data_IF_408007505881
#
_entry.id   IF_408007505881
#
_cell.length_a   1.000
_cell.length_b   1.000
_cell.length_c   1.000
_cell.angle_alpha   90.00
_cell.angle_beta   90.00
_cell.angle_gamma   90.00
#
_symmetry.space_group_name_H-M   'P 1'
#
loop_
_entity.id
_entity.type
_entity.pdbx_description
1 polymer ?
#
# COMPACT_ATOMS: atom_id res chain seq x y z
N UNK A 1 8.29 -8.16 -4.39
CA UNK A 1 7.12 -8.14 -3.34
C UNK A 1 7.48 -8.17 -2.34
N UNK A 2 7.22 -9.89 -1.83
CA UNK A 2 7.11 -9.93 -0.06
C UNK A 2 8.32 -9.52 0.76
N UNK A 3 9.91 -9.51 0.33
CA UNK A 3 10.71 -9.00 0.88
C UNK A 3 10.72 -7.48 1.47
N UNK A 4 10.44 -6.50 0.25
CA UNK A 4 10.46 -5.47 0.37
C UNK A 4 9.46 -4.29 0.22
N UNK A 5 8.37 -5.34 0.21
CA UNK A 5 6.94 -4.71 0.16
C UNK A 5 5.74 -4.66 1.43
N UNK A 6 5.78 -6.15 1.47
CA UNK A 6 4.66 -6.96 2.27
C UNK A 6 5.26 -6.92 3.59
N UNK A 7 6.53 -7.52 4.06
CA UNK A 7 7.79 -6.95 4.99
C UNK A 7 8.33 -5.70 5.38
N UNK A 8 8.34 -5.39 3.88
CA UNK A 8 9.71 -3.92 3.86
C UNK A 8 8.86 -2.75 4.95
N UNK A 9 7.36 -2.97 4.68
CA UNK A 9 6.58 -1.77 5.79
C UNK A 9 6.52 -1.90 7.12
N UNK A 10 6.47 -3.10 7.55
CA UNK A 10 6.29 -4.16 8.54
C UNK A 10 8.37 -3.17 9.28
N UNK A 11 8.99 -3.78 8.65
CA UNK A 11 10.66 -3.63 9.06
C UNK A 11 10.48 -2.27 9.47
N UNK A 12 10.22 -0.97 8.16
CA UNK A 12 9.79 0.51 8.33
C UNK A 12 9.43 0.88 9.93
N UNK A 13 7.77 0.53 10.22
CA UNK A 13 6.90 0.55 11.26
C UNK A 13 7.44 0.29 12.59
N UNK A 14 7.74 -0.66 12.65
CA UNK A 14 8.86 -1.13 14.02
C UNK A 14 10.51 -1.21 14.09
N UNK A 15 10.91 0.14 12.78
CA UNK A 15 12.39 -0.02 12.97
C UNK A 15 12.57 0.86 14.33
N UNK A 16 13.73 0.32 15.77
CA UNK A 16 13.81 0.83 16.69
C UNK A 16 15.32 1.38 16.30
N UNK A 17 15.70 2.00 15.18
CA UNK A 17 16.89 2.95 14.71
C UNK A 17 16.65 3.48 13.78
N UNK A 18 16.94 4.84 13.37
CA UNK A 18 17.09 6.12 12.45
C UNK A 18 16.99 5.16 10.96
N UNK A 19 18.66 4.66 11.51
CA UNK A 19 19.16 3.78 10.37
C UNK A 19 18.30 2.58 9.59
N UNK A 20 18.28 1.82 10.29
CA UNK A 20 17.19 0.51 9.87
C UNK A 20 15.90 0.99 9.38
N UNK A 21 15.07 2.30 9.95
CA UNK A 21 14.28 2.78 9.04
C UNK A 21 14.44 3.36 8.29
N UNK A 22 15.68 4.18 7.73
CA UNK A 22 15.74 4.81 6.88
C UNK A 22 16.72 3.69 5.92
N UNK A 23 17.21 2.64 6.05
CA UNK A 23 17.23 1.48 4.80
C UNK A 23 15.80 0.63 4.36
N UNK A 24 14.57 0.72 5.24
CA UNK A 24 13.42 -0.29 4.82
C UNK A 24 12.79 0.65 4.47
N UNK A 25 12.46 2.16 4.77
CA UNK A 25 12.13 2.95 3.71
C UNK A 25 11.93 3.06 2.89
N UNK A 26 13.34 3.56 2.58
CA UNK A 26 14.28 3.83 1.28
C UNK A 26 14.11 2.58 0.18
N UNK A 27 13.80 1.09 0.56
CA UNK A 27 14.02 -0.35 0.15
C UNK A 27 12.37 -0.05 -0.76
N UNK A 28 11.80 0.17 0.37
CA UNK A 28 9.63 -0.10 -0.08
C UNK A 28 9.65 1.19 -1.28
N UNK A 29 10.06 2.51 -1.28
CA UNK A 29 9.75 3.09 -2.28
C UNK A 29 10.63 2.39 -3.43
N UNK A 30 12.40 2.34 -3.10
CA UNK A 30 12.50 2.08 -4.71
C UNK A 30 11.84 0.65 -5.35
N UNK A 31 11.24 0.13 -4.74
CA UNK A 31 10.28 -1.07 -5.10
C UNK A 31 9.14 -0.65 -5.15
N UNK A 32 8.32 0.74 -4.89
CA UNK A 32 7.21 0.61 -5.39
C UNK A 32 7.37 1.58 -6.56
N UNK A 33 8.78 2.59 -7.22
CA UNK A 33 9.32 3.17 -8.11
C UNK A 33 9.47 2.20 -8.88
N UNK A 34 10.04 1.16 -9.23
CA UNK A 34 10.24 0.07 -10.05
C UNK A 34 8.95 -0.81 -10.22
N UNK A 35 8.27 -0.63 -9.57
CA UNK A 35 6.74 -1.64 -10.10
C UNK A 35 5.63 -0.64 -10.77
N UNK A 36 5.82 0.83 -10.42
CA UNK A 36 5.53 1.99 -11.18
C UNK A 36 5.49 1.66 -12.53
N UNK A 37 6.95 1.77 -12.86
CA UNK A 37 7.88 1.95 -14.10
C UNK A 37 7.05 0.67 -15.08
N UNK A 38 7.27 -1.09 -14.32
CA UNK A 38 7.19 -1.84 -14.93
C UNK A 38 5.11 -1.76 -15.96
N UNK A 39 4.45 -1.26 -14.19
CA UNK A 39 3.26 -1.22 -14.94
C UNK A 39 2.94 -0.32 -15.82
N UNK A 40 3.75 0.57 -16.31
CA UNK A 40 3.86 1.48 -17.23
C UNK A 40 3.91 0.47 -19.04
N UNK A 41 4.19 -0.41 -18.67
CA UNK A 41 4.22 -1.33 -19.90
C UNK A 41 3.65 -2.37 -19.96
N UNK A 42 3.11 -2.83 -18.79
CA UNK A 42 2.62 -4.21 -18.65
C UNK A 42 1.12 -4.21 -17.96
N UNK A 43 0.62 -5.10 -18.05
CA UNK A 43 -1.47 -4.76 -17.45
C UNK A 43 -0.96 -5.47 -16.20
N UNK A 44 -0.32 -5.85 -16.17
CA UNK A 44 -0.28 -6.87 -14.38
C UNK A 44 1.73 -7.45 -14.08
N UNK A 45 1.65 -7.49 -13.23
CA UNK A 45 2.94 -8.09 -12.52
C UNK A 45 3.59 -8.69 -13.31
N UNK A 46 3.00 -10.33 -14.14
CA UNK A 46 3.35 -11.04 -15.06
C UNK A 46 3.16 -10.67 -16.56
N UNK A 47 2.75 -9.89 -17.01
CA UNK A 47 1.99 -10.28 -18.37
C UNK A 47 0.69 -9.23 -18.22
N UNK A 48 -0.11 -9.60 -19.15
CA UNK A 48 -1.22 -9.55 -19.53
C UNK A 48 -2.59 -10.23 -19.05
N UNK A 49 -1.80 -11.13 -18.13
CA UNK A 49 -2.94 -11.96 -17.06
C UNK A 49 -2.76 -11.64 -15.76
N UNK A 50 -3.72 -11.69 -14.83
CA UNK A 50 -3.14 -11.76 -13.46
C UNK A 50 -3.28 -13.10 -13.02
N UNK A 51 -2.15 -12.87 -12.02
CA UNK A 51 -1.49 -14.02 -11.67
C UNK A 51 -1.39 -13.90 -10.01
N UNK A 52 -1.18 -15.02 -8.83
CA UNK A 52 -1.14 -14.94 -7.60
C UNK A 52 -0.22 -13.56 -7.21
N UNK A 53 1.14 -13.11 -8.14
CA UNK A 53 1.89 -12.44 -7.95
C UNK A 53 0.92 -10.82 -7.36
N UNK A 54 0.37 -10.68 -8.32
CA UNK A 54 -0.57 -9.44 -8.02
C UNK A 54 -1.50 -9.52 -6.95
N UNK A 55 -2.26 -10.55 -6.61
CA UNK A 55 -2.85 -10.96 -5.03
C UNK A 55 -2.42 -10.99 -3.96
N UNK A 56 -0.84 -11.53 -4.17
CA UNK A 56 0.10 -10.84 -3.26
C UNK A 56 0.36 -9.82 -2.48
N UNK A 57 0.55 -8.65 -3.86
CA UNK A 57 1.10 -7.56 -3.63
C UNK A 57 -0.20 -6.15 -3.15
N UNK A 58 -1.20 -6.67 -3.86
CA UNK A 58 -2.69 -5.80 -3.31
C UNK A 58 -2.98 -5.22 -1.66
N UNK A 59 -3.04 -6.42 -0.73
CA UNK A 59 -3.35 -6.32 0.08
C UNK A 59 -2.81 -5.10 1.27
N UNK A 60 -1.37 -5.29 0.49
CA UNK A 60 -0.22 -4.10 1.31
C UNK A 60 -0.20 -2.42 0.33
N UNK A 61 -1.25 -2.70 -0.80
CA UNK A 61 -1.24 -0.99 -1.79
C UNK A 61 -2.53 -0.93 -1.08
N UNK A 62 -3.72 -1.90 -0.89
CA UNK A 62 -4.81 -1.11 -0.34
C UNK A 62 -4.77 -0.44 1.10
N UNK A 63 -3.50 -0.95 1.41
CA UNK A 63 -3.56 -0.44 3.34
C UNK A 63 -2.62 0.94 2.71
N UNK A 64 -1.84 0.94 2.28
CA UNK A 64 -0.92 2.03 1.55
C UNK A 64 -0.66 3.45 2.67
N UNK A 65 -1.93 4.84 1.89
CA UNK A 65 -2.39 5.39 2.05
C UNK A 65 -2.92 5.60 3.68
N UNK A 66 -3.76 4.39 3.47
CA UNK A 66 -5.41 4.50 4.24
C UNK A 66 -4.62 4.13 6.05
N UNK A 67 -2.65 3.73 5.95
CA UNK A 67 -2.78 3.08 7.41
C UNK A 67 -1.65 3.49 7.22
N UNK A 68 -0.64 2.30 6.37
CA UNK A 68 1.00 2.46 6.43
C UNK A 68 1.62 3.54 6.54
N UNK A 69 1.58 4.64 5.50
CA UNK A 69 1.66 5.92 5.12
C UNK A 69 1.99 6.60 6.43
N UNK A 70 1.00 6.88 7.49
CA UNK A 70 1.21 7.36 8.37
C UNK A 70 1.53 6.70 9.81
N UNK A 71 1.10 5.26 10.26
CA UNK A 71 1.37 4.48 10.88
C UNK A 71 2.69 4.01 10.90
N UNK A 72 3.41 3.56 9.83
CA UNK A 72 4.55 2.94 9.86
C UNK A 72 5.62 3.91 9.22
N UNK A 73 4.98 5.11 8.98
CA UNK A 73 5.72 6.69 8.89
C UNK A 73 6.45 6.05 7.17
N UNK A 74 5.48 5.30 6.29
CA UNK A 74 6.29 5.05 5.07
C UNK A 74 5.69 6.54 3.92
N UNK A 75 5.96 7.52 3.87
CA UNK A 75 5.27 8.89 3.98
C UNK A 75 6.03 9.64 2.92
N UNK A 76 6.96 9.27 2.19
CA UNK A 76 7.90 9.66 1.23
C UNK A 76 7.00 9.98 -0.06
N UNK A 77 5.98 9.30 -0.27
CA UNK A 77 4.86 9.02 -1.43
C UNK A 77 3.44 8.63 -1.38
N UNK A 78 2.48 9.29 -1.63
CA UNK A 78 1.25 8.31 -1.04
C UNK A 78 1.02 7.38 -2.61
N UNK A 79 0.79 6.74 -2.35
CA UNK A 79 0.61 5.26 -3.34
C UNK A 79 -0.78 6.32 -4.31
N UNK A 80 -1.82 7.10 -3.78
CA UNK A 80 -2.36 8.03 -4.80
C UNK A 80 -1.54 8.72 -5.72
N UNK A 81 -0.55 9.06 -5.87
CA UNK A 81 0.82 10.07 -6.07
C UNK A 81 1.12 8.81 -7.22
N UNK A 82 1.28 7.53 -7.24
CA UNK A 82 1.99 7.45 -8.66
C UNK A 82 1.17 6.81 -9.78
N UNK A 83 1.62 7.29 -11.31
CA UNK A 83 0.68 7.06 -12.23
C UNK A 83 0.26 5.93 -12.51
N UNK A 84 0.91 4.85 -12.33
CA UNK A 84 0.49 3.83 -12.97
C UNK A 84 0.00 2.54 -11.78
N UNK A 85 0.75 2.61 -10.62
CA UNK A 85 0.38 1.56 -9.38
C UNK A 85 -1.14 1.98 -9.03
N UNK A 86 -0.96 3.50 -8.84
CA UNK A 86 -2.78 3.72 -8.22
C UNK A 86 -3.78 3.36 -9.43
N UNK A 87 -3.80 3.67 -10.34
CA UNK A 87 -4.69 2.77 -11.55
C UNK A 87 -4.36 1.37 -11.21
N UNK A 88 -3.71 0.67 -11.39
CA UNK A 88 -3.33 -0.82 -10.75
C UNK A 88 -3.99 -0.85 -9.85
N UNK A 89 -3.88 -0.31 -8.49
CA UNK A 89 -4.38 -0.81 -7.18
C UNK A 89 -6.06 -0.99 -7.69
N UNK A 90 -6.60 0.22 -7.92
CA UNK A 90 -7.95 0.69 -8.51
C UNK A 90 -8.70 -0.68 -9.34
N UNK A 91 -7.72 -1.14 -10.05
CA UNK A 91 -8.27 -2.38 -11.72
C UNK A 91 -8.23 -3.55 -10.50
N UNK A 92 -7.75 -3.61 -9.67
CA UNK A 92 -7.54 -4.92 -8.62
C UNK A 92 -8.90 -4.75 -7.97
N UNK A 93 -9.25 -3.89 -6.97
CA UNK A 93 -10.44 -3.30 -5.99
C UNK A 93 -11.65 -3.36 -7.15
N UNK A 94 -11.42 -3.01 -8.28
CA UNK A 94 -12.50 -3.21 -8.98
C UNK A 94 -13.28 -4.81 -9.36
N UNK A 95 -12.03 -5.53 -9.66
CA UNK A 95 -12.48 -6.91 -9.77
C UNK A 95 -13.68 -7.94 -9.00
N UNK A 96 -14.63 -8.37 -9.91
CA UNK A 96 -15.78 -8.70 -9.12
C UNK A 96 -16.15 -9.59 -7.94
N UNK A 97 -16.35 -8.99 -6.99
CA UNK A 97 -15.98 -9.53 -5.18
C UNK A 97 -14.93 -9.03 -4.59
N UNK A 98 -14.42 -8.13 -5.17
CA UNK A 98 -12.84 -7.71 -4.19
C UNK A 98 -12.81 -6.35 -3.19
N UNK A 99 -13.91 -6.34 -3.40
CA UNK A 99 -14.57 -4.82 -2.82
C UNK A 99 -15.18 -5.33 -1.13
N UNK A 100 -16.15 -6.38 -1.42
CA UNK A 100 -16.64 -7.04 -0.42
C UNK A 100 -15.88 -7.56 0.52
N UNK A 101 -14.51 -7.84 -0.03
CA UNK A 101 -13.59 -8.43 1.00
C UNK A 101 -12.64 -6.98 1.92
N UNK A 102 -12.86 -5.97 1.41
CA UNK A 102 -12.20 -5.26 2.70
C UNK A 102 -13.31 -4.22 3.12
N UNK A 103 -12.88 -4.05 4.64
CA UNK A 103 -13.30 -3.12 5.48
C UNK A 103 -11.98 -2.06 5.91
N UNK A 104 -12.08 -1.22 4.99
CA UNK A 104 -10.89 0.40 5.33
C UNK A 104 -10.92 0.67 6.48
N UNK A 105 -11.84 0.98 7.55
CA UNK A 105 -12.25 1.29 8.67
C UNK A 105 -11.94 0.29 9.93
N UNK A 106 -11.78 -1.20 9.68
CA UNK A 106 -11.46 -2.03 10.16
C UNK A 106 -9.34 -1.81 10.63
N UNK A 107 -9.43 -1.89 9.37
CA UNK A 107 -7.90 -2.39 9.13
C UNK A 107 -7.15 -0.60 9.76
N UNK A 108 -7.64 0.08 9.37
CA UNK A 108 -7.50 2.02 10.24
C UNK A 108 -7.41 1.53 11.27
N UNK A 109 -8.21 1.15 12.40
CA UNK A 109 -8.34 1.00 13.42
C UNK A 109 -7.74 0.24 13.96
N UNK A 110 -7.27 -0.72 13.34
CA UNK A 110 -6.15 -1.98 13.83
C UNK A 110 -5.11 -1.63 13.91
N UNK A 111 -4.12 -0.68 12.87
CA UNK A 111 -2.83 -0.59 12.68
C UNK A 111 -2.95 0.99 13.71
N UNK A 112 -4.14 1.78 13.95
CA UNK A 112 -4.01 2.95 14.72
C UNK A 112 -4.13 2.58 16.05
N UNK A 113 -4.18 1.47 16.83
CA UNK A 113 -5.18 0.96 17.82
C UNK A 113 -4.03 1.56 19.29
N UNK A 114 -4.19 1.51 20.23
CA UNK A 114 -3.41 1.73 21.22
C UNK A 114 -2.22 1.46 21.36
N UNK A 115 -1.04 1.56 21.43
CA UNK A 115 0.09 0.81 21.65
C UNK A 115 1.11 2.23 22.42
N UNK A 116 1.68 1.82 23.85
CA UNK A 116 2.44 2.18 23.90
C UNK A 116 3.40 3.11 23.24
N UNK A 117 4.24 2.48 22.69
CA UNK A 117 5.27 2.97 21.91
C UNK A 117 4.96 3.73 20.45
N UNK A 118 3.84 3.60 19.63
CA UNK A 118 3.34 4.02 18.28
C UNK A 118 2.18 4.87 18.46
N UNK A 119 1.38 4.50 19.86
CA UNK A 119 0.22 5.45 18.92
C UNK A 119 -0.86 5.02 20.86
N UNK A 120 0.04 6.19 22.09
CA UNK A 120 -0.39 5.84 23.32
C UNK A 120 -1.62 6.26 23.64
N UNK A 121 -2.26 7.37 22.90
CA UNK A 121 -3.70 7.43 23.00
C UNK A 121 -5.03 6.92 22.11
N UNK A 122 -4.15 6.19 21.28
CA UNK A 122 -5.04 5.63 20.52
C UNK A 122 -5.52 6.18 19.45
N UNK A 123 -5.65 7.20 18.87
CA UNK A 123 -5.81 8.29 18.09
C UNK A 123 -5.85 7.58 16.61
N UNK A 124 -7.00 7.45 16.12
CA UNK A 124 -6.90 7.26 14.57
C UNK A 124 -7.31 8.59 13.96
N UNK A 125 -6.04 8.86 12.80
CA UNK A 125 -6.57 9.89 12.05
C UNK A 125 -7.97 9.94 10.95
N UNK A 126 -8.54 11.21 11.02
CA UNK A 126 -9.64 11.47 10.23
C UNK A 126 -9.58 11.09 8.03
N UNK A 127 -8.39 11.50 8.29
CA UNK A 127 -8.01 11.03 6.24
C UNK A 127 -7.20 10.15 6.46
N UNK A 128 -6.18 9.26 5.30
CA UNK A 128 -7.13 10.49 3.92
C UNK A 128 -7.90 9.62 3.32
N UNK A 129 -9.04 10.53 3.26
CA UNK A 129 -9.90 10.14 2.43
C UNK A 129 -9.64 9.85 0.97
N UNK A 130 -9.78 8.50 0.01
CA UNK A 130 -9.19 7.76 -1.02
C UNK A 130 -10.61 6.68 -1.76
N UNK A 131 -10.71 7.57 -2.75
CA UNK A 131 -11.78 6.61 -3.97
C UNK A 131 -11.28 5.30 -4.58
N UNK A 132 -11.71 4.45 -4.34
CA UNK A 132 -10.76 2.65 -5.05
C UNK A 132 -11.61 2.79 -6.08
N UNK A 133 -12.78 3.24 -6.21
CA UNK A 133 -14.03 3.44 -7.38
C UNK A 133 -13.97 4.02 -8.24
N UNK A 134 -13.14 5.10 -8.43
CA UNK A 134 -12.75 5.61 -9.56
C UNK A 134 -12.49 5.30 -10.92
N UNK A 135 -12.49 5.62 -12.07
CA UNK A 135 -12.27 4.90 -13.43
C UNK A 135 -10.75 4.59 -13.13
N UNK A 136 -9.90 3.28 -13.13
CA UNK A 136 -8.40 3.13 -13.46
C UNK A 136 -7.90 3.80 -14.62
N UNK A 137 -8.78 3.33 -15.79
CA UNK A 137 -7.85 3.61 -17.46
C UNK A 137 -7.08 2.88 -17.30
N UNK A 138 -7.01 1.91 -16.94
CA UNK A 138 -6.56 -0.05 -17.39
C UNK A 138 -6.97 -0.36 -18.00
N UNK A 139 -7.08 -0.67 -19.85
CA UNK A 139 -7.76 -1.41 -20.59
C UNK A 139 -8.45 -0.39 -21.73
N UNK A 140 -9.30 -0.82 -22.18
CA UNK A 140 -10.01 -0.79 -22.94
C UNK A 140 -11.31 0.32 -22.68
#
# INVERSE_FOLDING_TARGET
VYQNINNGVYRAGFASSQAAYDEAVQAVFETLDRLDRHLAVSRYLAGDSLTEADWRLFPTLARFDVAYFGAFRCNLQRLTDYEHLWPYTRELYQQPGVADTIDFDTFKRGYYSASKERNPHGIVPAGPEIDFSEPHGRGD
#
